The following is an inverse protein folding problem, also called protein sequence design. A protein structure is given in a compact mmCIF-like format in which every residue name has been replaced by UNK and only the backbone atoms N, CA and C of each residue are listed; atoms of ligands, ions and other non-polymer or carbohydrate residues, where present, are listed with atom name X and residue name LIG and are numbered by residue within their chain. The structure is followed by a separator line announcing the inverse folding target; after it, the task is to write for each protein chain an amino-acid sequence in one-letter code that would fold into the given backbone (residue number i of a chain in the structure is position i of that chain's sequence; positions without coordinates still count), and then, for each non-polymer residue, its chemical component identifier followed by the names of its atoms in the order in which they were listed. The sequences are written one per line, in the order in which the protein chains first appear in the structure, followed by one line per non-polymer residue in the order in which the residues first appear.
data_IF_308843413190
#
_entry.id   IF_308843413190
#
_cell.length_a   1.000
_cell.length_b   1.000
_cell.length_c   1.000
_cell.angle_alpha   90.00
_cell.angle_beta   90.00
_cell.angle_gamma   90.00
#
_symmetry.space_group_name_H-M   'P 1'
#
loop_
_entity.id
_entity.type
_entity.pdbx_description
1 polymer ?
#
# COMPACT_ATOMS: atom_id res chain seq x y z
N UNK A 1 16.88 -64.09 4.02
CA UNK A 1 15.86 -63.68 4.94
C UNK A 1 16.30 -61.77 4.73
N UNK A 2 14.92 -61.03 4.14
CA UNK A 2 15.22 -59.57 4.07
C UNK A 2 15.10 -59.19 5.11
N UNK A 3 16.00 -58.37 5.65
CA UNK A 3 15.79 -57.23 6.54
C UNK A 3 14.69 -56.42 7.10
N UNK A 4 13.77 -56.76 7.93
CA UNK A 4 12.42 -55.90 8.26
C UNK A 4 12.88 -54.43 8.20
N UNK A 5 14.03 -54.22 8.54
CA UNK A 5 14.13 -52.47 9.38
C UNK A 5 15.23 -52.04 7.77
N UNK A 6 15.52 -52.74 7.07
CA UNK A 6 15.86 -51.77 6.16
C UNK A 6 15.51 -50.82 5.26
N UNK A 7 15.81 -49.42 5.52
CA UNK A 7 15.19 -48.39 4.99
C UNK A 7 14.89 -48.58 3.39
N UNK A 8 13.82 -48.04 2.99
CA UNK A 8 13.21 -48.34 1.33
C UNK A 8 14.59 -47.48 0.77
N UNK A 9 14.86 -48.05 -0.25
CA UNK A 9 15.61 -47.53 -0.74
C UNK A 9 14.96 -46.10 -1.63
N UNK A 10 15.84 -45.42 -1.14
CA UNK A 10 15.16 -43.91 -1.43
C UNK A 10 16.16 -43.32 -3.03
N UNK A 11 15.23 -43.40 -4.38
CA UNK A 11 15.39 -43.39 -5.44
C UNK A 11 16.47 -41.92 -5.20
N UNK A 12 17.46 -40.90 -5.50
CA UNK A 12 17.44 -39.86 -5.41
C UNK A 12 16.88 -39.32 -6.41
N UNK A 13 16.00 -39.47 -7.46
CA UNK A 13 15.35 -39.23 -8.34
C UNK A 13 13.91 -38.45 -7.88
N UNK A 14 13.40 -39.79 -6.50
CA UNK A 14 11.72 -39.00 -6.09
C UNK A 14 12.61 -37.85 -5.12
N UNK A 15 13.91 -37.63 -4.46
CA UNK A 15 13.71 -36.64 -3.81
C UNK A 15 14.25 -34.86 -5.03
N UNK A 16 14.16 -35.48 -6.19
CA UNK A 16 14.59 -34.31 -6.88
C UNK A 16 13.23 -33.98 -7.41
N UNK A 17 12.11 -35.05 -7.89
CA UNK A 17 10.37 -34.60 -7.59
C UNK A 17 10.08 -33.44 -6.61
N UNK A 18 10.12 -34.31 -5.07
CA UNK A 18 9.68 -33.73 -4.17
C UNK A 18 9.83 -31.96 -4.07
N UNK A 19 11.18 -31.90 -4.11
CA UNK A 19 11.73 -30.81 -4.21
C UNK A 19 10.98 -29.73 -5.62
N UNK A 20 10.77 -30.52 -6.68
CA UNK A 20 10.57 -29.27 -7.81
C UNK A 20 8.48 -29.21 -7.38
N UNK A 21 7.99 -30.63 -7.44
CA UNK A 21 6.93 -30.54 -6.54
C UNK A 21 6.25 -29.33 -5.26
N UNK A 22 7.68 -29.16 -4.33
CA UNK A 22 7.45 -28.02 -3.50
C UNK A 22 7.23 -26.86 -3.59
N UNK A 23 8.39 -26.74 -4.96
CA UNK A 23 8.70 -25.71 -5.52
C UNK A 23 7.25 -24.76 -6.28
N UNK A 24 6.64 -25.88 -6.82
CA UNK A 24 5.23 -25.67 -7.95
C UNK A 24 4.00 -24.91 -6.73
N UNK A 25 4.13 -25.79 -5.75
CA UNK A 25 3.17 -25.52 -4.61
C UNK A 25 3.46 -24.07 -3.87
N UNK A 26 4.66 -23.49 -3.44
CA UNK A 26 5.10 -22.33 -2.99
C UNK A 26 4.82 -21.44 -4.38
N UNK A 27 5.04 -21.57 -5.80
CA UNK A 27 4.63 -20.55 -6.61
C UNK A 27 3.34 -20.40 -6.36
N UNK A 28 2.19 -21.25 -6.47
CA UNK A 28 1.02 -21.42 -6.66
C UNK A 28 0.75 -20.26 -5.37
N UNK A 29 1.00 -20.38 -4.44
CA UNK A 29 0.69 -19.71 -3.10
C UNK A 29 1.03 -18.24 -3.07
N UNK A 30 2.59 -17.72 -4.35
CA UNK A 30 2.91 -16.66 -3.92
C UNK A 30 2.25 -15.56 -5.02
N UNK A 31 1.40 -16.20 -5.83
CA UNK A 31 0.80 -15.47 -6.96
C UNK A 31 -0.36 -14.82 -6.04
N UNK A 32 -1.24 -15.27 -5.77
CA UNK A 32 -2.53 -14.91 -4.31
C UNK A 32 -2.26 -14.01 -3.76
N UNK A 33 -1.00 -13.50 -2.95
CA UNK A 33 -0.38 -12.61 -2.14
C UNK A 33 -0.41 -11.36 -3.08
N UNK A 34 -0.47 -11.38 -4.27
CA UNK A 34 -0.40 -10.17 -5.18
C UNK A 34 -1.83 -9.22 -5.17
N UNK A 35 -2.64 -10.43 -4.62
CA UNK A 35 -4.25 -9.71 -4.82
C UNK A 35 -4.33 -9.08 -3.02
N UNK A 36 -3.61 -9.72 -2.34
CA UNK A 36 -3.79 -9.53 -1.07
C UNK A 36 -3.13 -7.93 -0.69
N UNK A 37 -2.05 -7.96 -1.12
CA UNK A 37 -1.14 -6.94 -1.65
C UNK A 37 -1.85 -5.62 -2.05
N UNK A 38 -2.72 -5.73 -3.24
CA UNK A 38 -3.28 -4.86 -4.05
C UNK A 38 -4.56 -4.41 -3.08
N UNK A 39 -5.45 -5.02 -2.32
CA UNK A 39 -6.33 -4.78 -2.12
C UNK A 39 -6.09 -4.26 -0.24
N UNK A 40 -4.51 -4.42 0.33
CA UNK A 40 -4.37 -3.67 1.23
C UNK A 40 -3.65 -2.16 0.91
N UNK A 41 -3.60 -1.73 -0.39
CA UNK A 41 -3.29 -0.78 -0.94
C UNK A 41 -4.28 0.12 -1.31
N UNK A 42 -5.17 -0.24 -1.70
CA UNK A 42 -6.68 0.41 -2.13
C UNK A 42 -7.07 0.85 -0.79
N UNK A 43 -7.28 0.15 -0.01
CA UNK A 43 -7.45 0.01 1.66
C UNK A 43 -6.95 1.73 2.47
N UNK A 44 -5.36 1.56 1.95
CA UNK A 44 -4.61 2.27 2.34
C UNK A 44 -5.05 3.93 1.82
N UNK A 45 -5.11 3.57 -0.08
CA UNK A 45 -5.11 5.15 -0.67
C UNK A 45 -6.32 5.44 0.12
N UNK A 46 -7.78 4.44 0.23
CA UNK A 46 -8.71 5.43 0.69
C UNK A 46 -9.06 5.56 2.04
N UNK A 47 -8.01 5.39 2.97
CA UNK A 47 -7.70 6.04 4.12
C UNK A 47 -7.13 7.15 4.61
N UNK A 48 -6.23 7.20 2.96
CA UNK A 48 -5.69 8.42 3.22
C UNK A 48 -6.43 9.71 2.28
N UNK A 49 -7.38 9.74 1.73
CA UNK A 49 -8.17 10.23 0.58
C UNK A 49 -9.09 10.45 1.68
N UNK A 50 -9.96 9.87 2.93
CA UNK A 50 -10.54 10.25 3.99
C UNK A 50 -10.39 10.74 4.88
N UNK A 51 -8.89 10.91 5.27
CA UNK A 51 -8.52 11.51 6.17
C UNK A 51 -7.86 13.00 5.59
N UNK A 52 -7.62 13.14 4.64
CA UNK A 52 -7.01 14.36 3.38
C UNK A 52 -8.49 15.14 3.50
N UNK A 53 -9.41 14.53 3.32
CA UNK A 53 -11.03 15.41 2.90
C UNK A 53 -11.21 15.83 4.53
N UNK A 54 -10.88 14.94 5.36
CA UNK A 54 -11.56 15.24 6.95
C UNK A 54 -10.28 16.73 7.07
N UNK A 55 -9.41 16.76 7.42
CA UNK A 55 -8.16 17.92 7.20
C UNK A 55 -8.45 19.14 5.92
N UNK A 56 -9.15 18.84 4.52
CA UNK A 56 -9.87 19.81 4.42
C UNK A 56 -10.88 20.25 4.19
N UNK A 57 -11.73 19.57 5.11
CA UNK A 57 -13.27 20.10 5.86
C UNK A 57 -12.28 21.10 7.18
N UNK A 58 -11.89 20.48 7.81
CA UNK A 58 -11.37 21.37 8.95
C UNK A 58 -10.51 22.22 9.16
N UNK A 59 -9.79 22.51 7.68
CA UNK A 59 -9.43 23.70 7.34
C UNK A 59 -10.37 24.69 6.69
N UNK A 60 -11.60 24.32 6.06
CA UNK A 60 -12.43 25.53 5.81
C UNK A 60 -13.41 25.99 6.94
N UNK A 61 -13.50 24.94 8.63
CA UNK A 61 -14.26 25.41 9.29
C UNK A 61 -13.19 26.17 10.56
N UNK A 62 -12.09 26.09 10.99
CA UNK A 62 -11.59 26.14 11.64
C UNK A 62 -11.24 27.98 11.78
N UNK A 63 -11.12 28.41 10.63
CA UNK A 63 -11.42 29.91 10.37
C UNK A 63 -12.55 30.28 11.51
N UNK A 64 -13.56 29.72 10.64
CA UNK A 64 -14.84 30.25 11.53
C UNK A 64 -15.04 30.20 13.19
N UNK A 65 -14.45 28.82 13.36
CA UNK A 65 -14.56 29.00 15.23
C UNK A 65 -13.77 29.78 15.80
N UNK A 66 -12.20 29.62 15.15
CA UNK A 66 -11.55 30.54 15.73
C UNK A 66 -11.88 32.18 15.79
N UNK A 67 -12.62 32.53 14.76
CA UNK A 67 -13.39 33.92 15.05
C UNK A 67 -14.45 34.40 16.52
N UNK A 68 -14.94 33.28 16.42
CA UNK A 68 -16.08 32.91 17.53
C UNK A 68 -15.41 33.00 18.71
N UNK A 69 -14.02 32.05 19.01
CA UNK A 69 -13.36 32.07 20.37
C UNK A 69 -13.47 33.22 20.65
N UNK A 70 -12.62 34.30 19.80
CA UNK A 70 -11.94 35.45 19.97
C UNK A 70 -13.05 36.37 20.54
N UNK A 71 -14.07 36.39 20.22
CA UNK A 71 -15.00 36.72 20.81
C UNK A 71 -15.33 36.98 22.22
N UNK A 72 -15.04 35.47 22.66
CA UNK A 72 -15.18 35.06 24.16
C UNK A 72 -13.70 35.19 24.96
N UNK A 73 -12.55 35.38 24.28
CA UNK A 73 -11.41 35.49 24.95
C UNK A 73 -11.06 37.14 25.32
N UNK A 74 -10.48 37.36 26.72
CA UNK A 74 -9.87 38.57 26.97
C UNK A 74 -9.21 39.78 25.85
N UNK A 75 -9.41 40.81 25.58
CA UNK A 75 -8.72 41.74 24.47
C UNK A 75 -6.91 41.60 25.14
N UNK A 76 -7.06 41.57 26.65
CA UNK A 76 -5.60 41.89 26.60
C UNK A 76 -4.30 40.55 26.03
N UNK A 77 -4.60 39.97 25.57
CA UNK A 77 -3.90 38.26 25.16
C UNK A 77 -3.85 38.58 24.06
N UNK A 78 -2.38 38.87 24.10
CA UNK A 78 -1.67 40.10 22.68
C UNK A 78 -0.87 39.32 21.57
N UNK A 79 -1.47 38.24 21.29
CA UNK A 79 -0.87 37.25 19.64
C UNK A 79 -1.72 37.73 18.88
N UNK A 80 -1.17 38.26 17.58
CA UNK A 80 -1.89 38.61 16.46
C UNK A 80 -2.80 37.61 15.93
N UNK A 81 -3.64 37.28 16.07
CA UNK A 81 -4.38 36.17 15.72
C UNK A 81 -4.92 35.93 14.85
N UNK A 82 -4.86 37.07 13.64
CA UNK A 82 -4.82 36.97 12.40
C UNK A 82 -4.10 36.27 11.72
N UNK A 83 -2.68 36.51 12.09
CA UNK A 83 -1.38 35.86 11.26
C UNK A 83 -1.72 34.16 11.67
N UNK A 84 -1.83 34.18 12.84
CA UNK A 84 -1.73 32.22 13.03
C UNK A 84 -2.95 32.19 12.15
N UNK A 85 -4.11 32.61 12.50
CA UNK A 85 -5.36 31.95 11.66
C UNK A 85 -4.67 31.43 10.39
N UNK A 86 -4.15 32.39 9.61
CA UNK A 86 -4.01 32.22 8.23
C UNK A 86 -2.89 31.09 7.93
N UNK A 87 -1.90 31.30 8.47
CA UNK A 87 -0.85 30.39 8.66
C UNK A 87 -1.53 28.83 8.65
N UNK A 88 -2.53 28.47 9.73
CA UNK A 88 -2.82 27.46 10.17
C UNK A 88 -3.66 26.82 9.03
N UNK A 89 -4.62 27.49 8.40
CA UNK A 89 -5.73 27.09 7.11
C UNK A 89 -5.01 26.95 6.11
N UNK A 90 -3.80 27.37 5.63
CA UNK A 90 -3.09 27.56 4.62
C UNK A 90 -1.86 26.23 4.99
N UNK A 91 -1.52 26.01 6.11
CA UNK A 91 -0.74 24.40 6.39
C UNK A 91 -1.70 23.89 6.09
N UNK A 92 -3.02 23.21 6.76
CA UNK A 92 -3.86 22.27 6.58
C UNK A 92 -4.04 22.04 5.38
N UNK A 93 -4.90 23.33 4.41
CA UNK A 93 -5.23 23.32 3.19
C UNK A 93 -4.03 22.77 2.09
N UNK A 94 -2.43 22.80 2.16
CA UNK A 94 -1.95 22.14 1.73
C UNK A 94 -1.80 21.02 2.10
N UNK A 95 -1.27 20.62 3.07
CA UNK A 95 -1.90 19.19 3.84
C UNK A 95 -2.79 18.17 3.36
N UNK A 96 -4.02 19.02 3.04
CA UNK A 96 -5.43 17.74 3.09
C UNK A 96 -4.78 17.78 1.70
N UNK A 97 -4.57 19.16 0.42
CA UNK A 97 -4.51 18.96 -0.98
C UNK A 97 -3.26 17.54 -1.14
N UNK A 98 -2.13 17.80 -0.68
CA UNK A 98 -0.89 16.50 -0.39
C UNK A 98 -1.38 15.25 -0.50
N UNK A 99 -2.21 15.23 0.81
CA UNK A 99 -2.69 13.76 0.97
C UNK A 99 -3.42 13.05 0.47
N UNK A 100 -4.74 14.14 0.11
CA UNK A 100 -5.69 13.58 -1.31
C UNK A 100 -5.19 13.28 -2.26
N UNK A 101 -4.03 14.38 -3.21
CA UNK A 101 -3.64 13.82 -4.09
C UNK A 101 -2.78 12.08 -4.04
N UNK A 102 -1.90 11.87 -3.00
CA UNK A 102 -1.54 10.96 -3.04
C UNK A 102 -2.40 9.82 -2.19
N UNK A 103 -3.06 9.69 -1.54
CA UNK A 103 -4.15 9.09 -1.58
C UNK A 103 -4.85 8.54 -2.50
N UNK A 104 -5.46 9.25 -3.68
CA UNK A 104 -5.83 8.90 -5.08
C UNK A 104 -5.18 8.52 -5.65
N UNK A 105 -3.70 8.26 -5.67
CA UNK A 105 -2.55 7.82 -6.79
C UNK A 105 -2.44 6.69 -6.30
N UNK A 106 -2.15 6.25 -4.88
CA UNK A 106 -2.20 5.02 -4.48
C UNK A 106 -3.09 4.44 -4.53
N UNK A 107 -5.07 4.26 -4.76
CA UNK A 107 -5.91 4.31 -4.71
C UNK A 107 -5.92 3.96 -6.08
N UNK A 108 -5.52 4.44 -7.04
CA UNK A 108 -5.23 4.32 -8.18
C UNK A 108 -4.24 3.35 -8.84
N UNK A 109 -3.21 3.82 -8.24
CA UNK A 109 -2.22 2.63 -8.58
C UNK A 109 -2.45 1.14 -7.94
N UNK A 110 -2.82 0.91 -6.86
CA UNK A 110 -3.72 -0.48 -6.32
C UNK A 110 -4.66 -1.08 -7.40
N UNK A 111 -5.50 -0.25 -7.60
CA UNK A 111 -6.62 -0.87 -8.86
C UNK A 111 -5.71 -1.02 -10.42
N UNK A 112 -5.07 -0.37 -10.39
CA UNK A 112 -4.11 -1.09 -11.43
C UNK A 112 -3.61 -2.14 -11.52
N UNK A 113 -2.61 -2.19 -10.09
CA UNK A 113 -1.71 -3.90 -9.70
C UNK A 113 -3.17 -4.65 -9.72
N UNK A 114 -3.71 -4.33 -9.40
CA UNK A 114 -5.14 -5.75 -9.18
C UNK A 114 -5.56 -6.30 -10.29
N UNK A 115 -5.42 -5.52 -11.75
CA UNK A 115 -5.26 -5.81 -13.31
C UNK A 115 -3.93 -6.43 -13.96
N UNK A 116 -2.77 -6.45 -12.92
CA UNK A 116 -1.81 -6.70 -13.71
C UNK A 116 -0.66 -6.54 -14.25
N UNK A 117 -1.34 -4.67 -14.35
CA UNK A 117 -1.20 -3.69 -16.13
C UNK A 117 0.23 -2.93 -15.54
N UNK A 118 0.50 -3.02 -14.58
CA UNK A 118 1.63 -1.82 -14.05
C UNK A 118 2.54 -2.13 -12.93
N UNK A 119 3.90 -3.13 -12.99
CA UNK A 119 4.83 -3.03 -11.83
C UNK A 119 5.13 -1.62 -11.28
N UNK A 120 5.68 -1.09 -12.18
CA UNK A 120 6.35 0.07 -11.98
C UNK A 120 5.56 0.81 -11.28
N UNK A 121 4.30 1.27 -11.71
CA UNK A 121 3.70 2.30 -11.05
C UNK A 121 3.13 2.33 -9.39
N UNK A 122 3.10 0.78 -8.91
CA UNK A 122 2.91 -0.04 -7.35
C UNK A 122 4.05 0.65 -6.50
N UNK A 123 5.19 0.32 -7.34
CA UNK A 123 6.34 0.18 -6.68
C UNK A 123 6.76 2.34 -6.23
N UNK A 124 6.57 2.71 -7.55
CA UNK A 124 6.39 4.64 -7.44
C UNK A 124 5.51 4.93 -6.26
N UNK A 125 4.44 4.23 -6.35
CA UNK A 125 3.30 5.05 -5.25
C UNK A 125 3.88 4.43 -4.43
N UNK A 126 4.19 3.39 -3.64
CA UNK A 126 4.71 3.01 -2.68
C UNK A 126 6.02 4.05 -1.75
N UNK A 127 6.99 4.21 -2.75
CA UNK A 127 7.74 5.46 -2.92
C UNK A 127 7.10 6.80 -2.41
N UNK A 128 6.56 7.34 -2.78
CA UNK A 128 5.39 8.66 -3.02
C UNK A 128 4.76 8.12 -1.57
N UNK A 129 3.88 7.29 -1.16
CA UNK A 129 3.23 7.05 0.27
C UNK A 129 4.66 6.98 1.44
N UNK A 130 5.82 6.81 1.05
CA UNK A 130 6.90 6.62 1.68
C UNK A 130 7.26 8.73 1.98
N UNK A 131 6.66 9.12 1.16
CA UNK A 131 6.91 10.21 1.88
C UNK A 131 6.24 11.00 2.02
N UNK A 132 4.55 10.67 2.47
CA UNK A 132 3.69 11.30 3.50
C UNK A 132 3.54 10.84 4.78
N UNK A 133 4.40 9.83 4.98
CA UNK A 133 4.97 9.06 6.06
C UNK A 133 5.37 9.97 7.50
N UNK A 134 6.07 11.28 7.33
CA UNK A 134 6.41 12.04 8.48
C UNK A 134 5.19 12.21 9.40
N UNK A 135 4.32 12.12 8.69
CA UNK A 135 2.84 13.27 9.48
C UNK A 135 1.77 12.50 9.98
N UNK A 136 1.60 11.05 10.38
CA UNK A 136 0.27 10.57 10.68
C UNK A 136 0.50 8.98 10.98
N UNK A 137 -0.77 8.43 11.73
CA UNK A 137 -0.62 7.15 12.21
C UNK A 137 -0.32 5.89 11.04
N UNK A 138 -0.83 6.74 10.05
CA UNK A 138 -0.76 5.62 8.78
C UNK A 138 1.24 4.99 8.70
N UNK A 139 1.99 5.51 9.66
CA UNK A 139 3.70 5.32 9.09
C UNK A 139 3.70 3.96 9.26
N UNK A 140 3.27 2.57 10.30
CA UNK A 140 3.32 1.73 10.62
C UNK A 140 2.74 0.74 9.68
N UNK A 141 1.94 1.23 9.00
CA UNK A 141 0.62 0.45 8.09
C UNK A 141 1.43 0.78 6.65
N UNK A 142 2.03 2.16 6.32
CA UNK A 142 2.56 2.21 4.70
C UNK A 142 3.93 1.43 4.52
N UNK A 143 4.63 1.19 5.82
CA UNK A 143 5.57 0.63 5.82
C UNK A 143 5.61 -0.54 5.90
N UNK A 144 4.63 -1.52 6.20
CA UNK A 144 4.32 -2.83 6.57
C UNK A 144 4.35 -3.23 5.46
N UNK A 145 3.53 -2.26 4.59
CA UNK A 145 2.98 -2.66 2.96
C UNK A 145 3.87 -2.40 1.74
N UNK A 146 4.96 -1.79 2.15
CA UNK A 146 5.90 -1.15 1.54
C UNK A 146 6.74 -2.79 1.64
N UNK A 147 7.46 -2.76 2.52
CA UNK A 147 8.22 -4.05 2.98
C UNK A 147 7.33 -5.15 2.50
N UNK A 148 6.62 -5.73 2.35
CA UNK A 148 5.71 -6.90 1.82
C UNK A 148 5.37 -6.73 0.84
N UNK A 149 5.21 -5.21 -0.12
CA UNK A 149 4.42 -5.46 -0.95
C UNK A 149 6.49 -5.33 -1.61
N UNK A 150 7.62 -4.94 -1.78
CA UNK A 150 8.78 -5.40 -2.07
C UNK A 150 9.44 -6.66 -2.06
N UNK A 151 8.69 -7.53 -1.19
CA UNK A 151 9.20 -8.91 -0.95
C UNK A 151 8.39 -9.94 -1.94
N UNK A 152 7.02 -9.33 -2.25
CA UNK A 152 6.39 -9.81 -3.14
C UNK A 152 6.10 -9.49 -4.65
N UNK A 153 7.15 -8.12 -5.00
CA UNK A 153 7.41 -8.07 -6.17
C UNK A 153 8.73 -8.44 -6.44
N UNK A 154 9.88 -8.61 -5.55
CA UNK A 154 10.94 -8.86 -6.06
C UNK A 154 10.89 -10.20 -6.58
N UNK A 155 10.10 -10.93 -6.30
CA UNK A 155 9.75 -12.56 -6.41
C UNK A 155 9.65 -12.62 -8.02
N UNK A 156 10.99 -13.70 -8.67
CA UNK A 156 10.43 -14.02 -9.77
C UNK A 156 9.74 -14.35 -10.69
N UNK A 157 8.77 -15.47 -9.91
CA UNK A 157 7.52 -15.81 -10.20
C UNK A 157 6.26 -15.25 -10.48
N UNK A 158 6.21 -14.03 -9.79
CA UNK A 158 5.53 -12.58 -9.83
C UNK A 158 5.54 -11.84 -11.43
N UNK A 159 7.11 -11.93 -11.39
CA UNK A 159 7.83 -10.52 -12.26
C UNK A 159 7.09 -11.45 -13.69
N UNK A 160 7.63 -12.98 -13.81
CA UNK A 160 7.50 -13.16 -15.06
C UNK A 160 5.92 -13.48 -15.36
N UNK A 161 4.85 -14.04 -14.33
CA UNK A 161 3.12 -13.17 -14.19
C UNK A 161 2.52 -12.15 -14.98
N UNK A 162 3.42 -11.04 -14.55
CA UNK A 162 2.94 -9.24 -14.80
C UNK A 162 3.46 -9.47 -16.37
N UNK A 163 4.84 -10.13 -16.79
CA UNK A 163 5.32 -10.50 -18.14
C UNK A 163 3.62 -11.28 -19.09
N UNK A 164 3.77 -12.46 -18.60
CA UNK A 164 2.76 -13.37 -19.66
C UNK A 164 1.16 -12.20 -19.29
N UNK A 165 0.93 -11.23 -18.48
CA UNK A 165 -0.34 -10.79 -18.64
C UNK A 165 0.04 -9.39 -19.50
N UNK A 166 1.17 -8.65 -19.96
CA UNK A 166 1.41 -7.76 -20.28
C UNK A 166 1.49 -8.24 -21.92
N UNK A 167 2.04 -9.41 -22.10
CA UNK A 167 1.94 -10.00 -23.36
C UNK A 167 0.77 -11.14 -24.02
N UNK A 168 -0.14 -10.02 -22.75
CA UNK A 168 -1.78 -10.67 -23.69
C UNK A 168 -2.30 -11.72 -23.18
N UNK A 169 -1.69 -12.41 -22.17
CA UNK A 169 -2.40 -13.67 -21.49
C UNK A 169 -3.47 -13.21 -20.60
N UNK A 170 -4.67 -13.91 -20.52
CA UNK A 170 -5.76 -13.50 -19.80
C UNK A 170 -5.46 -13.86 -18.02
N UNK A 171 -5.73 -12.78 -16.73
CA UNK A 171 -5.07 -13.12 -15.67
C UNK A 171 -6.01 -14.35 -14.79
N UNK A 172 -7.01 -14.99 -15.36
CA UNK A 172 -7.57 -16.14 -15.11
C UNK A 172 -6.61 -17.32 -15.72
N UNK A 173 -6.09 -17.07 -16.84
CA UNK A 173 -5.30 -18.41 -17.24
C UNK A 173 -3.71 -18.66 -16.66
N UNK A 174 -3.58 -16.94 -16.13
CA UNK A 174 -1.97 -16.86 -15.32
C UNK A 174 -2.11 -17.34 -14.07
N UNK A 175 -3.70 -17.37 -13.30
CA UNK A 175 -3.69 -17.90 -11.85
C UNK A 175 -3.81 -19.33 -11.89
N UNK A 176 -4.60 -20.02 -12.87
CA UNK A 176 -5.38 -20.55 -12.91
C UNK A 176 -3.54 -22.29 -13.89
N UNK A 177 -2.75 -21.90 -14.11
CA UNK A 177 -1.90 -22.43 -14.60
C UNK A 177 -0.91 -22.62 -13.13
#
# INVERSE_FOLDING_TARGET
MSNPYEPPETDPRDSMRFVASAEGIYQRGMIGHIRVVAILMMIQGVLELVMGVFLGVMAAIMPSMMQNMQQMQNPNQGVPIAQVSTMVTVMYGVMALVLGAVGGLTAFAGFRNYQLRARVLGIVSMCLGLLTVFGCYCFPTALALMVYGLIVYLNQPVAMAFDRVANGESVADVLLK
#
